data_IF_941336663863
#
_entry.id   IF_941336663863
#
_cell.length_a   1.000
_cell.length_b   1.000
_cell.length_c   1.000
_cell.angle_alpha   90.00
_cell.angle_beta   90.00
_cell.angle_gamma   90.00
#
_symmetry.space_group_name_H-M   'P 1'
#
loop_
_entity.id
_entity.type
_entity.pdbx_description
1 polymer ?
#
# COMPACT_ATOMS: atom_id res chain seq x y z
N UNK A 1 31.89 23.73 -0.58
CA UNK A 1 32.28 22.42 -0.98
C UNK A 1 31.45 21.07 -0.90
N UNK A 2 30.57 21.33 0.56
CA UNK A 2 29.26 20.82 0.74
C UNK A 2 28.49 20.23 -0.39
N UNK A 3 27.87 21.90 -1.04
CA UNK A 3 26.82 20.99 -1.79
C UNK A 3 27.43 19.98 -3.06
N UNK A 4 28.22 20.36 -3.67
CA UNK A 4 29.45 19.27 -4.44
C UNK A 4 29.46 17.86 -3.82
N UNK A 5 29.50 17.32 -2.80
CA UNK A 5 29.34 16.62 -2.23
C UNK A 5 28.16 15.62 -1.89
N UNK A 6 27.20 16.40 -1.75
CA UNK A 6 25.68 15.63 -1.59
C UNK A 6 25.31 15.59 -3.16
N UNK A 7 25.27 16.22 -4.18
CA UNK A 7 24.92 15.55 -5.64
C UNK A 7 25.52 14.70 -5.86
N UNK A 8 27.33 14.23 -6.06
CA UNK A 8 27.84 13.40 -6.50
C UNK A 8 27.53 12.11 -5.56
N UNK A 9 26.82 12.41 -4.09
CA UNK A 9 26.46 10.72 -3.57
C UNK A 9 25.30 10.59 -4.48
N UNK A 10 24.41 11.51 -3.94
CA UNK A 10 22.90 11.09 -4.98
C UNK A 10 23.00 10.12 -6.22
N UNK A 11 24.28 10.91 -7.01
CA UNK A 11 24.24 10.38 -8.40
C UNK A 11 24.77 8.75 -8.52
N UNK A 12 25.70 8.49 -7.58
CA UNK A 12 26.44 7.09 -7.31
C UNK A 12 25.10 6.34 -6.55
N UNK A 13 24.38 6.81 -5.89
CA UNK A 13 22.86 5.69 -5.57
C UNK A 13 21.88 5.72 -6.55
N UNK A 14 21.98 6.52 -7.41
CA UNK A 14 21.02 6.48 -8.57
C UNK A 14 21.52 5.14 -9.68
N UNK A 15 23.09 5.42 -10.13
CA UNK A 15 23.45 4.24 -10.74
C UNK A 15 23.88 2.78 -10.18
N UNK A 16 23.91 2.96 -8.63
CA UNK A 16 23.83 1.64 -8.74
C UNK A 16 22.15 1.14 -8.85
N UNK A 17 21.03 1.77 -8.96
CA UNK A 17 19.58 1.13 -8.87
C UNK A 17 19.16 1.41 -10.34
N UNK A 18 20.47 1.27 -11.09
CA UNK A 18 20.50 0.79 -12.93
C UNK A 18 19.22 1.84 -13.54
N UNK A 19 18.72 3.05 -12.82
CA UNK A 19 17.44 4.03 -13.05
C UNK A 19 18.60 5.34 -14.03
N UNK A 20 18.34 5.30 -15.06
CA UNK A 20 18.75 6.52 -15.94
C UNK A 20 18.41 7.66 -15.21
N UNK A 21 19.38 8.38 -15.38
CA UNK A 21 19.77 9.69 -14.86
C UNK A 21 17.93 10.52 -15.73
N UNK A 22 16.91 11.04 -14.72
CA UNK A 22 16.06 11.71 -15.49
C UNK A 22 16.81 13.47 -15.83
N UNK A 23 16.58 13.12 -17.10
CA UNK A 23 17.40 13.95 -18.44
C UNK A 23 15.93 15.28 -17.97
N UNK A 24 16.52 16.33 -17.60
CA UNK A 24 16.23 17.55 -16.91
C UNK A 24 14.81 17.57 -15.90
N UNK A 25 14.77 18.69 -15.52
CA UNK A 25 13.66 19.13 -14.53
C UNK A 25 12.48 18.31 -14.35
N UNK A 26 11.76 17.44 -15.39
CA UNK A 26 10.86 16.58 -14.97
C UNK A 26 9.92 17.39 -16.37
N UNK A 27 8.85 16.99 -17.48
CA UNK A 27 7.80 17.60 -17.83
C UNK A 27 6.44 17.73 -16.64
N UNK A 28 6.85 17.08 -15.43
CA UNK A 28 5.56 17.28 -14.70
C UNK A 28 5.85 17.79 -13.41
N UNK A 29 4.86 19.40 -13.16
CA UNK A 29 5.33 20.18 -11.70
C UNK A 29 4.90 18.99 -11.32
N UNK A 30 5.68 19.90 -9.50
CA UNK A 30 5.47 19.06 -8.11
C UNK A 30 3.64 18.88 -7.85
N UNK A 31 2.89 20.09 -8.14
CA UNK A 31 1.91 20.02 -8.03
C UNK A 31 1.04 18.55 -8.55
N UNK A 32 1.49 18.15 -10.16
CA UNK A 32 0.87 17.35 -10.68
C UNK A 32 0.96 16.40 -10.08
N UNK A 33 2.83 16.10 -9.87
CA UNK A 33 3.32 14.63 -9.34
C UNK A 33 2.44 14.26 -7.72
N UNK A 34 2.14 15.28 -6.79
CA UNK A 34 1.64 15.25 -5.51
C UNK A 34 0.31 14.45 -5.96
N UNK A 35 -0.76 15.18 -7.04
CA UNK A 35 -1.69 14.70 -7.27
C UNK A 35 -1.77 13.27 -7.73
N UNK A 36 -1.36 12.92 -8.59
CA UNK A 36 -1.09 11.67 -9.34
C UNK A 36 -0.54 10.77 -7.77
N UNK A 37 0.16 10.72 -7.07
CA UNK A 37 0.24 10.11 -5.69
C UNK A 37 -0.81 9.70 -5.34
N UNK A 38 -1.34 11.33 -4.53
CA UNK A 38 -2.66 10.85 -3.58
C UNK A 38 -3.46 9.85 -4.62
N UNK A 39 -3.86 10.63 -5.79
CA UNK A 39 -4.81 9.76 -6.47
C UNK A 39 -4.43 7.67 -6.90
N UNK A 40 -3.01 7.51 -6.77
CA UNK A 40 -3.07 5.80 -6.36
C UNK A 40 -3.04 5.81 -5.17
N UNK A 41 -2.50 6.13 -4.51
CA UNK A 41 -2.99 5.83 -3.02
C UNK A 41 -4.53 5.80 -2.73
N UNK A 42 -5.36 7.20 -3.25
CA UNK A 42 -6.87 6.79 -2.72
C UNK A 42 -7.33 5.45 -3.38
N UNK A 43 -6.69 5.12 -4.98
CA UNK A 43 -7.76 3.84 -5.14
C UNK A 43 -7.19 2.75 -4.63
N UNK A 44 -5.62 2.52 -3.99
CA UNK A 44 -5.36 1.50 -3.23
C UNK A 44 -5.82 1.28 -1.73
N UNK A 45 -5.77 2.32 -1.59
CA UNK A 45 -6.89 1.89 0.37
C UNK A 45 -8.41 2.15 -0.33
N UNK A 46 -8.27 2.79 -0.93
CA UNK A 46 -10.76 2.30 -0.93
C UNK A 46 -10.76 0.59 -1.01
N UNK A 47 -9.51 0.01 -2.59
CA UNK A 47 -9.55 -1.77 -2.70
C UNK A 47 -8.84 -2.62 -0.99
N UNK A 48 -8.15 -1.85 -0.56
CA UNK A 48 -7.44 -2.46 0.79
C UNK A 48 -8.55 -2.26 1.71
N UNK A 49 -9.49 -1.35 1.76
CA UNK A 49 -10.61 -0.90 2.70
C UNK A 49 -11.53 -2.13 2.98
N UNK A 50 -12.09 -2.45 1.01
CA UNK A 50 -13.08 -3.36 0.84
C UNK A 50 -12.80 -5.01 1.35
N UNK A 51 -11.39 -5.16 0.75
CA UNK A 51 -10.91 -6.74 1.26
C UNK A 51 -10.99 -6.68 3.04
N UNK A 52 -10.49 -5.63 3.58
CA UNK A 52 -10.45 -5.98 5.01
C UNK A 52 -11.69 -6.11 5.79
N UNK A 53 -12.56 -5.32 4.93
CA UNK A 53 -14.15 -5.62 5.66
C UNK A 53 -14.72 -6.62 4.92
N UNK A 54 -14.24 -7.37 3.79
CA UNK A 54 -14.59 -8.85 3.38
C UNK A 54 -14.38 -9.61 3.87
N UNK A 55 -12.95 -9.73 4.72
CA UNK A 55 -12.14 -10.71 5.23
C UNK A 55 -12.74 -10.74 6.91
N UNK A 56 -13.18 -9.65 7.32
CA UNK A 56 -13.59 -9.55 8.82
C UNK A 56 -14.96 -9.84 8.35
N UNK A 57 -16.18 -10.26 8.05
CA UNK A 57 -17.73 -10.58 7.72
C UNK A 57 -17.34 -11.94 7.46
N UNK A 58 -15.79 -12.28 6.89
CA UNK A 58 -16.26 -13.67 6.27
C UNK A 58 -15.47 -14.45 8.00
N UNK A 59 -15.08 -13.67 8.85
CA UNK A 59 -14.10 -14.16 9.83
C UNK A 59 -15.45 -14.67 11.06
N UNK A 60 -16.12 -13.21 10.94
CA UNK A 60 -17.54 -13.28 12.03
C UNK A 60 -18.44 -14.74 11.19
N UNK A 61 -19.02 -14.34 9.99
CA UNK A 61 -19.41 -15.85 9.89
C UNK A 61 -18.88 -17.15 10.79
N UNK A 62 -17.69 -17.14 10.33
CA UNK A 62 -16.90 -18.55 10.59
C UNK A 62 -17.09 -19.02 11.92
N UNK A 63 -17.30 -17.62 12.93
CA UNK A 63 -16.73 -17.70 14.13
C UNK A 63 -18.85 -17.88 14.72
N UNK A 64 -19.77 -17.94 13.82
CA UNK A 64 -21.02 -17.91 14.35
C UNK A 64 -21.55 -19.47 13.55
N UNK A 65 -20.83 -19.99 12.70
CA UNK A 65 -21.08 -21.25 12.37
C UNK A 65 -20.58 -22.08 13.26
N UNK A 66 -18.95 -22.05 13.72
CA UNK A 66 -18.52 -22.85 14.88
C UNK A 66 -19.27 -22.87 16.04
N UNK A 67 -19.63 -21.41 16.51
CA UNK A 67 -21.19 -21.38 17.60
C UNK A 67 -22.44 -22.04 17.58
N UNK A 68 -22.67 -22.18 16.46
CA UNK A 68 -23.67 -22.91 16.10
C UNK A 68 -23.87 -24.37 16.67
N UNK A 69 -22.72 -24.85 15.82
CA UNK A 69 -22.35 -26.14 15.72
C UNK A 69 -22.08 -26.77 17.33
N UNK A 70 -21.52 -26.34 17.92
CA UNK A 70 -21.30 -26.49 19.14
C UNK A 70 -22.53 -26.11 20.16
N UNK A 71 -23.53 -25.54 19.67
CA UNK A 71 -24.38 -25.53 20.38
C UNK A 71 -25.50 -26.45 20.61
N UNK A 72 -25.65 -27.38 18.83
CA UNK A 72 -25.90 -28.65 18.49
C UNK A 72 -26.03 -29.62 19.23
N UNK A 73 -24.38 -29.38 19.04
CA UNK A 73 -23.61 -30.88 19.86
C UNK A 73 -24.30 -30.88 21.52
N UNK A 74 -23.43 -29.51 22.18
CA UNK A 74 -24.33 -29.58 23.32
C UNK A 74 -25.73 -29.80 23.68
N UNK A 75 -26.74 -29.74 22.74
CA UNK A 75 -28.17 -29.97 23.18
C UNK A 75 -28.99 -31.48 22.70
N UNK A 76 -27.65 -32.10 21.94
CA UNK A 76 -28.09 -33.30 21.54
C UNK A 76 -26.98 -34.38 22.51
N UNK A 77 -26.62 -33.99 23.70
CA UNK A 77 -26.22 -34.82 24.64
C UNK A 77 -27.66 -34.90 26.14
#
# INVERSE_FOLDING_TARGET
MAAKLHEANVDRLLALNEREDLDGTGSISRDRMEHIAHQRYERFDAQRRRDEALEADAEDLRELEALEERIKKEGKS
#
